data_IF_706016769488
#
_entry.id   IF_706016769488
#
_cell.length_a   1.000
_cell.length_b   1.000
_cell.length_c   1.000
_cell.angle_alpha   90.00
_cell.angle_beta   90.00
_cell.angle_gamma   90.00
#
_symmetry.space_group_name_H-M   'P 1'
#
loop_
_entity.id
_entity.type
_entity.pdbx_description
1 polymer ?
#
# COMPACT_ATOMS: atom_id res chain seq x y z
N UNK A 1 -29.77 17.84 21.33
CA UNK A 1 -31.51 17.81 21.83
C UNK A 1 -31.54 18.24 23.48
N UNK A 2 -32.65 18.43 24.13
CA UNK A 2 -32.56 18.74 25.41
C UNK A 2 -31.97 17.05 25.90
N UNK A 3 -31.45 17.18 27.48
CA UNK A 3 -31.49 16.02 27.93
C UNK A 3 -32.68 15.65 28.57
N UNK A 4 -33.61 16.01 28.91
CA UNK A 4 -34.66 15.54 29.69
C UNK A 4 -35.57 14.56 28.78
N UNK A 5 -35.69 14.48 27.78
CA UNK A 5 -35.80 13.84 26.26
C UNK A 5 -35.28 12.31 26.20
N UNK A 6 -33.77 12.77 26.36
CA UNK A 6 -33.03 11.42 26.70
C UNK A 6 -33.29 10.68 27.49
N UNK A 7 -33.67 11.21 28.66
CA UNK A 7 -33.81 10.06 30.22
C UNK A 7 -35.53 9.35 30.08
N UNK A 8 -36.50 9.98 29.22
CA UNK A 8 -37.32 9.31 28.83
C UNK A 8 -37.47 8.37 27.56
N UNK A 9 -36.83 8.17 27.01
CA UNK A 9 -36.35 7.05 25.50
C UNK A 9 -35.83 5.91 26.08
N UNK A 10 -35.16 5.46 27.75
CA UNK A 10 -34.23 4.75 28.00
C UNK A 10 -33.67 4.06 26.54
N UNK A 11 -32.71 5.51 25.89
CA UNK A 11 -31.22 4.73 25.13
C UNK A 11 -30.11 4.31 25.36
N UNK A 12 -29.82 4.07 27.02
CA UNK A 12 -28.85 3.62 27.36
C UNK A 12 -28.85 2.37 27.48
N UNK A 13 -29.83 1.89 27.11
CA UNK A 13 -30.19 0.15 27.71
C UNK A 13 -30.65 -0.40 25.59
N UNK A 14 -30.04 0.73 24.83
CA UNK A 14 -30.30 0.23 23.21
C UNK A 14 -29.46 0.14 21.99
N UNK A 15 -28.40 0.79 22.60
CA UNK A 15 -27.08 0.70 21.72
C UNK A 15 -25.78 0.60 22.85
N UNK A 16 -24.72 -0.61 22.27
CA UNK A 16 -23.68 -0.88 22.77
C UNK A 16 -22.05 -0.54 21.86
N UNK A 17 -22.95 -0.12 20.70
CA UNK A 17 -21.11 0.72 20.23
C UNK A 17 -22.32 1.67 19.02
N UNK A 18 -21.59 2.82 19.09
CA UNK A 18 -21.84 3.80 18.11
C UNK A 18 -20.07 4.40 17.83
N UNK A 19 -20.15 4.01 16.22
CA UNK A 19 -19.15 4.39 15.30
C UNK A 19 -19.93 6.07 14.70
N UNK A 20 -19.24 6.98 15.53
CA UNK A 20 -19.78 8.31 14.66
C UNK A 20 -18.47 9.02 14.44
N UNK A 21 -18.62 8.84 13.01
CA UNK A 21 -17.65 10.10 12.56
C UNK A 21 -17.38 11.41 12.94
N UNK A 22 -16.22 11.36 13.99
CA UNK A 22 -15.70 12.72 14.71
C UNK A 22 -17.08 13.85 15.33
N UNK A 23 -17.80 14.04 14.90
CA UNK A 23 -19.13 14.72 14.93
C UNK A 23 -20.03 15.16 16.14
N UNK A 24 -19.80 13.77 17.13
CA UNK A 24 -20.72 13.42 18.06
C UNK A 24 -19.91 14.54 19.60
N UNK A 25 -20.70 15.40 19.69
CA UNK A 25 -19.97 16.19 21.10
C UNK A 25 -20.18 15.17 22.20
N UNK A 26 -19.28 14.83 22.64
CA UNK A 26 -18.88 13.91 24.20
C UNK A 26 -18.92 15.15 25.34
N UNK A 27 -19.65 16.44 24.58
CA UNK A 27 -20.07 17.04 25.74
C UNK A 27 -21.62 17.06 26.70
N UNK A 28 -21.97 15.80 25.91
CA UNK A 28 -23.73 15.58 26.88
C UNK A 28 -23.50 14.58 27.78
N UNK A 29 -24.11 14.19 28.44
CA UNK A 29 -24.40 13.63 29.70
C UNK A 29 -24.17 11.63 28.98
N UNK A 30 -24.05 11.63 27.67
CA UNK A 30 -23.75 10.50 27.31
C UNK A 30 -22.69 9.61 27.42
N UNK A 31 -21.53 10.56 27.82
CA UNK A 31 -20.32 10.30 27.86
C UNK A 31 -19.94 9.48 29.22
N UNK A 32 -20.46 9.75 30.24
CA UNK A 32 -20.37 8.44 30.94
C UNK A 32 -20.99 6.92 31.03
N UNK A 33 -21.37 6.86 29.77
CA UNK A 33 -22.25 5.41 29.13
C UNK A 33 -21.64 5.52 27.58
N UNK A 34 -20.71 6.04 27.49
CA UNK A 34 -20.25 5.38 25.79
C UNK A 34 -18.75 5.16 26.41
N UNK A 35 -18.33 3.81 26.53
CA UNK A 35 -16.64 3.38 25.70
C UNK A 35 -15.92 4.18 24.36
N UNK A 36 -15.25 4.73 24.68
CA UNK A 36 -14.16 5.59 23.50
C UNK A 36 -14.23 3.58 22.97
N UNK A 37 -14.36 3.32 21.53
CA UNK A 37 -14.22 2.41 20.56
C UNK A 37 -13.11 2.38 19.50
N UNK A 38 -12.40 1.99 18.91
CA UNK A 38 -11.58 2.13 17.95
C UNK A 38 -12.52 1.84 16.74
N UNK A 39 -12.51 2.44 15.78
CA UNK A 39 -13.20 1.88 14.71
C UNK A 39 -12.11 1.39 13.89
N UNK A 40 -11.87 0.47 13.64
CA UNK A 40 -10.59 0.30 12.99
C UNK A 40 -10.70 0.34 11.52
N UNK A 41 -9.36 0.51 10.53
CA UNK A 41 -9.87 0.55 9.23
C UNK A 41 -10.24 -1.15 8.62
N UNK A 42 -11.23 -0.61 7.38
CA UNK A 42 -11.54 -2.19 6.53
C UNK A 42 -10.74 -2.81 5.72
N UNK A 43 -10.59 -3.90 5.73
CA UNK A 43 -10.11 -5.11 4.99
C UNK A 43 -10.30 -4.87 3.86
N UNK A 44 -9.71 -5.24 2.68
CA UNK A 44 -10.16 -5.10 1.45
C UNK A 44 -11.47 -5.96 0.88
N UNK A 45 -11.25 -7.17 1.60
CA UNK A 45 -12.75 -7.62 1.43
C UNK A 45 -13.95 -7.18 2.00
N UNK A 46 -13.83 -6.67 2.79
CA UNK A 46 -15.00 -5.87 3.36
C UNK A 46 -15.10 -4.66 2.57
N UNK A 47 -14.41 -3.93 1.73
CA UNK A 47 -14.38 -3.08 0.85
C UNK A 47 -15.15 -3.20 -0.46
N UNK A 48 -14.80 -5.00 -0.62
CA UNK A 48 -14.90 -5.38 -1.80
C UNK A 48 -16.46 -5.12 -2.11
N UNK A 49 -17.31 -6.19 -0.63
CA UNK A 49 -18.45 -6.17 -0.54
C UNK A 49 -18.96 -4.91 -0.63
N UNK A 50 -18.75 -3.91 -0.20
CA UNK A 50 -19.30 -2.30 -0.20
C UNK A 50 -19.00 -1.71 -1.88
N UNK A 51 -18.20 -2.43 -2.34
CA UNK A 51 -18.06 -2.05 -4.28
C UNK A 51 -19.24 -2.77 -4.71
N UNK A 52 -19.43 -4.08 -4.68
CA UNK A 52 -20.65 -5.05 -4.90
C UNK A 52 -21.83 -4.63 -4.60
N UNK A 53 -22.11 -4.10 -3.58
CA UNK A 53 -23.48 -3.29 -3.43
C UNK A 53 -23.48 -1.97 -4.22
N UNK A 54 -22.63 -1.46 -4.22
CA UNK A 54 -22.10 -0.16 -5.01
C UNK A 54 -22.52 -0.53 -6.62
N UNK A 55 -22.30 -1.69 -6.88
CA UNK A 55 -22.34 -1.62 -8.25
C UNK A 55 -20.88 -1.51 -9.04
N UNK A 56 -19.50 -1.24 -8.25
CA UNK A 56 -18.86 -0.83 -8.60
C UNK A 56 -17.65 -2.09 -9.50
N UNK A 57 -16.92 -1.73 -10.37
CA UNK A 57 -15.97 -2.54 -10.88
C UNK A 57 -14.84 -2.66 -9.75
N UNK A 58 -14.30 -4.14 -9.77
CA UNK A 58 -13.05 -4.40 -9.01
C UNK A 58 -12.16 -3.58 -9.24
N UNK A 59 -11.58 -2.88 -10.14
CA UNK A 59 -10.80 -2.26 -10.49
C UNK A 59 -10.67 -0.20 -9.77
N UNK A 60 -12.41 -0.44 -9.83
CA UNK A 60 -12.59 0.79 -8.99
C UNK A 60 -12.15 0.28 -7.57
N UNK A 61 -12.51 -0.30 -6.69
CA UNK A 61 -12.32 -0.85 -5.43
C UNK A 61 -11.01 -0.86 -5.25
N UNK A 62 -9.85 -1.80 -6.03
CA UNK A 62 -8.48 -1.35 -5.91
C UNK A 62 -8.00 -0.48 -5.83
N UNK A 63 -8.61 0.76 -6.78
CA UNK A 63 -7.69 1.97 -7.00
C UNK A 63 -8.37 2.83 -5.65
N UNK A 64 -9.62 2.75 -5.37
CA UNK A 64 -9.64 3.11 -3.86
C UNK A 64 -8.93 2.57 -2.83
N UNK A 65 -9.22 1.72 -2.83
CA UNK A 65 -8.34 1.02 -1.83
C UNK A 65 -6.69 0.86 -1.53
N UNK A 66 -5.95 1.43 -2.52
CA UNK A 66 -4.86 1.37 -2.78
C UNK A 66 -4.44 2.81 -2.62
N UNK A 67 -5.26 3.83 -2.53
CA UNK A 67 -5.21 5.21 -2.48
C UNK A 67 -5.79 5.50 -0.51
N UNK A 68 -7.03 4.48 0.00
CA UNK A 68 -7.56 4.52 1.26
C UNK A 68 -7.03 3.88 2.24
N UNK A 69 -6.11 2.77 2.20
CA UNK A 69 -5.43 2.02 2.56
C UNK A 69 -6.28 1.30 3.87
N UNK A 70 -7.65 1.50 3.74
CA UNK A 70 -8.73 0.83 4.45
C UNK A 70 -9.85 1.90 5.22
N UNK A 71 -9.18 3.10 4.88
CA UNK A 71 -10.35 4.87 5.59
C UNK A 71 -11.41 4.58 5.02
N UNK A 72 -12.60 4.14 5.17
CA UNK A 72 -13.59 3.91 4.82
C UNK A 72 -14.29 5.28 4.60
N UNK A 73 -14.05 6.72 5.12
CA UNK A 73 -14.42 8.00 4.71
C UNK A 73 -13.44 8.10 3.23
N UNK A 74 -12.23 7.81 3.03
CA UNK A 74 -11.47 8.03 2.23
C UNK A 74 -11.36 7.14 0.75
N UNK A 75 -12.04 5.74 1.33
CA UNK A 75 -12.68 4.67 0.24
C UNK A 75 -13.87 5.17 -0.47
N UNK A 76 -15.20 6.15 0.23
CA UNK A 76 -16.00 6.59 -0.28
C UNK A 76 -15.80 8.13 -1.03
N UNK A 77 -15.12 8.95 -0.90
CA UNK A 77 -15.00 10.01 -0.93
C UNK A 77 -13.53 9.91 -2.90
N UNK A 78 -15.02 9.85 -3.41
CA UNK A 78 -14.13 9.82 -4.98
C UNK A 78 -13.56 11.22 -4.96
N UNK A 79 -13.45 12.16 -4.66
CA UNK A 79 -12.67 13.46 -4.62
C UNK A 79 -11.44 13.68 -3.83
N UNK A 80 -11.25 12.31 -2.78
CA UNK A 80 -10.13 12.16 -2.65
C UNK A 80 -8.99 12.06 -3.11
N UNK A 81 -8.11 13.30 -2.76
CA UNK A 81 -6.24 13.34 -3.65
C UNK A 81 -6.00 12.36 -2.29
N UNK A 82 -4.72 11.76 -2.65
CA UNK A 82 -3.86 11.25 -1.31
C UNK A 82 -2.98 12.79 -1.33
N UNK A 83 -3.50 13.24 0.19
CA UNK A 83 -3.27 14.65 0.01
C UNK A 83 -1.87 14.99 1.17
N UNK A 84 -1.25 15.99 0.43
CA UNK A 84 -0.56 16.72 1.34
C UNK A 84 1.35 16.12 2.18
N UNK A 85 1.60 15.19 1.26
CA UNK A 85 3.26 14.85 1.17
C UNK A 85 3.88 15.65 1.95
N UNK A 86 3.39 16.96 1.27
CA UNK A 86 4.82 18.17 2.11
C UNK A 86 4.98 18.17 3.74
N UNK A 87 3.96 17.77 3.88
CA UNK A 87 4.23 17.39 5.42
C UNK A 87 5.16 16.71 6.25
N UNK A 88 4.99 15.33 5.33
CA UNK A 88 6.49 14.67 5.62
C UNK A 88 7.89 15.26 5.54
N UNK A 89 8.18 15.86 5.59
CA UNK A 89 9.23 16.80 5.50
C UNK A 89 11.00 16.31 5.44
N UNK A 90 10.91 14.89 6.80
CA UNK A 90 11.92 13.89 6.89
C UNK A 90 11.49 12.66 7.81
N UNK A 91 12.71 12.29 7.72
CA UNK A 91 12.51 10.80 8.62
C UNK A 91 11.87 11.15 9.87
N UNK A 92 12.09 12.15 10.76
CA UNK A 92 11.40 12.34 12.16
C UNK A 92 10.30 12.80 12.01
N UNK A 93 9.73 13.38 10.99
CA UNK A 93 8.27 13.40 11.05
C UNK A 93 7.69 12.54 10.53
N UNK A 94 8.22 11.14 9.67
CA UNK A 94 7.77 10.19 9.03
C UNK A 94 7.44 9.04 10.27
N UNK A 95 8.57 9.11 11.18
CA UNK A 95 8.66 8.48 12.78
C UNK A 95 7.30 8.67 13.36
N UNK A 96 7.25 10.18 13.33
CA UNK A 96 5.24 10.30 13.86
C UNK A 96 4.19 9.76 13.72
N UNK A 97 4.08 9.25 13.02
CA UNK A 97 3.49 8.41 12.17
C UNK A 97 3.26 6.98 12.98
N UNK A 98 3.88 6.52 13.11
CA UNK A 98 3.93 5.32 13.65
C UNK A 98 4.22 5.24 15.49
N UNK A 99 4.20 6.76 15.62
CA UNK A 99 3.49 6.61 17.59
C UNK A 99 2.21 7.27 17.93
N UNK A 100 1.76 6.91 19.12
CA UNK A 100 0.45 7.37 19.55
C UNK A 100 0.66 9.20 19.85
N UNK A 101 1.75 9.83 19.33
CA UNK A 101 1.67 11.26 19.57
C UNK A 101 0.79 11.65 18.98
N UNK A 102 0.12 13.23 19.18
CA UNK A 102 -0.97 13.47 18.47
C UNK A 102 0.16 14.71 17.03
N UNK A 103 0.09 14.91 15.76
CA UNK A 103 0.08 16.00 15.61
C UNK A 103 -0.62 17.42 15.56
N UNK A 104 -0.35 17.93 15.69
CA UNK A 104 -1.28 19.67 15.94
C UNK A 104 -2.47 19.94 14.40
N UNK A 105 -3.25 20.46 14.69
CA UNK A 105 -4.16 20.46 13.78
C UNK A 105 -3.64 20.51 11.94
N UNK A 106 -2.56 21.93 12.34
CA UNK A 106 -2.51 22.16 11.13
C UNK A 106 -1.19 21.11 9.92
N UNK A 107 -0.86 20.36 10.82
CA UNK A 107 -0.11 19.21 10.08
C UNK A 107 -0.99 18.01 9.41
N UNK A 108 -2.13 17.51 9.37
CA UNK A 108 -3.11 16.86 9.55
C UNK A 108 -2.58 15.57 8.97
N UNK A 109 -1.59 15.11 10.04
CA UNK A 109 -0.79 13.63 9.59
C UNK A 109 -1.92 12.71 9.98
N UNK A 110 -2.84 12.49 10.88
CA UNK A 110 -4.30 12.18 11.21
C UNK A 110 -4.90 12.09 10.04
N UNK A 111 -4.99 12.30 8.65
CA UNK A 111 -5.41 11.60 7.12
C UNK A 111 -4.41 10.60 7.08
N UNK A 112 -3.10 10.60 7.28
CA UNK A 112 -1.90 9.63 6.77
C UNK A 112 -2.48 8.22 7.49
N UNK A 113 -2.23 8.48 8.65
CA UNK A 113 -2.33 7.48 9.82
C UNK A 113 -3.66 7.26 10.31
N UNK A 114 -3.63 5.53 10.42
CA UNK A 114 -4.56 4.89 10.87
C UNK A 114 -4.76 4.12 12.19
N UNK A 115 -4.99 4.07 12.97
CA UNK A 115 -4.69 3.04 13.88
C UNK A 115 -5.60 1.47 14.23
N UNK A 116 -4.84 0.88 14.43
CA UNK A 116 -5.23 -0.56 14.74
C UNK A 116 -5.22 -1.06 16.47
N UNK A 117 -5.33 -2.63 16.38
CA UNK A 117 -5.28 -3.28 17.60
C UNK A 117 -4.55 -4.61 17.16
N UNK A 118 -3.29 -4.72 18.43
CA UNK A 118 -3.10 -6.09 18.31
C UNK A 118 -3.39 -7.15 18.18
N UNK A 119 -4.47 -7.68 18.58
CA UNK A 119 -5.65 -8.57 18.40
C UNK A 119 -6.72 -8.42 18.27
N UNK A 120 -6.93 -8.52 17.03
CA UNK A 120 -8.74 -8.15 16.55
C UNK A 120 -9.59 -9.19 16.70
N UNK A 121 -9.68 -10.72 17.51
CA UNK A 121 -10.14 -11.19 17.73
C UNK A 121 -10.57 -10.98 19.54
N UNK A 122 -10.27 -10.46 19.86
CA UNK A 122 -10.22 -9.39 21.49
C UNK A 122 -10.86 -8.23 21.30
N UNK A 123 -12.24 -8.07 21.73
CA UNK A 123 -13.17 -6.62 22.01
C UNK A 123 -12.08 -6.19 22.71
N UNK A 124 -11.56 -6.59 23.90
CA UNK A 124 -10.87 -5.67 25.00
C UNK A 124 -9.84 -4.68 24.48
N UNK A 125 -9.26 -5.25 23.15
CA UNK A 125 -8.04 -4.59 22.75
C UNK A 125 -9.02 -3.42 21.94
N UNK A 126 -10.30 -2.99 21.47
CA UNK A 126 -10.71 -2.16 20.83
C UNK A 126 -11.13 -1.04 21.40
N UNK A 127 -11.47 -1.00 23.25
CA UNK A 127 -11.48 -0.43 24.04
C UNK A 127 -11.02 0.31 25.01
N UNK A 128 -9.38 -0.77 24.89
CA UNK A 128 -8.05 0.18 25.79
C UNK A 128 -7.36 0.15 25.12
N UNK A 129 -7.09 1.65 25.14
CA UNK A 129 -5.87 2.89 23.98
C UNK A 129 -5.21 2.25 24.46
N UNK A 130 -4.36 1.67 25.60
CA UNK A 130 -2.76 1.42 25.54
C UNK A 130 -2.88 -0.42 24.01
N UNK A 131 -3.59 -0.62 24.31
CA UNK A 131 -3.59 -1.96 23.02
C UNK A 131 -3.71 -1.28 21.71
N UNK A 132 -3.52 -0.03 21.22
CA UNK A 132 -3.93 0.87 20.21
C UNK A 132 -2.94 1.32 19.18
N UNK A 133 -2.92 0.46 18.02
CA UNK A 133 -1.51 0.82 17.38
C UNK A 133 -1.12 1.67 16.24
N UNK A 134 -0.84 2.87 15.96
CA UNK A 134 -0.71 3.94 15.21
C UNK A 134 0.26 3.15 14.08
N UNK A 135 -0.28 3.32 12.31
CA UNK A 135 0.27 3.07 11.36
C UNK A 135 -0.31 3.55 10.49
N UNK A 136 0.42 3.58 8.57
CA UNK A 136 0.12 4.01 7.99
C UNK A 136 0.08 2.53 7.12
N UNK A 137 -1.71 2.63 6.26
CA UNK A 137 -1.94 1.51 5.68
C UNK A 137 -1.95 1.86 4.33
N UNK A 138 -1.95 2.91 3.66
CA UNK A 138 -2.23 3.11 2.30
C UNK A 138 -0.96 3.07 1.23
N UNK A 139 -0.92 2.33 0.16
CA UNK A 139 0.27 1.87 -0.32
C UNK A 139 0.36 3.11 -1.15
N UNK A 140 -0.30 3.97 -1.47
CA UNK A 140 -0.31 5.20 -2.21
C UNK A 140 1.01 6.36 -1.31
N UNK A 141 0.39 5.94 0.07
CA UNK A 141 1.14 6.97 0.79
C UNK A 141 2.66 6.35 1.08
N UNK A 142 2.69 5.07 1.21
CA UNK A 142 4.52 4.18 1.26
C UNK A 142 4.93 4.45 0.37
N UNK A 143 4.47 4.34 -0.74
CA UNK A 143 5.34 4.82 -2.23
C UNK A 143 5.80 5.98 -2.78
N UNK A 144 4.87 7.09 -2.24
CA UNK A 144 5.67 8.35 -2.14
C UNK A 144 6.56 8.22 -1.41
N UNK A 145 6.49 7.91 0.00
CA UNK A 145 7.21 7.77 0.90
C UNK A 145 8.91 7.32 0.69
N UNK A 146 8.57 6.60 0.11
CA UNK A 146 10.49 5.81 -0.29
C UNK A 146 10.94 6.83 -0.75
N UNK A 147 10.94 7.63 -1.43
CA UNK A 147 11.43 8.78 -2.34
C UNK A 147 12.62 9.76 -0.94
N UNK A 148 12.01 9.67 0.48
CA UNK A 148 12.35 10.30 1.55
C UNK A 148 12.71 9.64 2.65
N UNK A 149 12.29 8.36 3.06
CA UNK A 149 12.97 7.53 3.99
C UNK A 149 13.53 6.89 3.52
N UNK A 150 14.49 6.16 4.86
CA UNK A 150 15.29 4.99 4.74
C UNK A 150 14.72 3.38 5.32
N UNK A 151 15.67 2.45 4.89
CA UNK A 151 14.80 1.16 5.08
C UNK A 151 14.70 1.02 6.61
N UNK A 152 15.04 1.62 7.15
CA UNK A 152 14.74 1.37 8.80
C UNK A 152 13.48 1.52 9.19
N UNK A 153 12.98 2.61 8.58
CA UNK A 153 11.31 3.21 8.67
C UNK A 153 10.52 1.94 8.22
N UNK A 154 10.45 1.10 7.42
CA UNK A 154 9.76 -0.06 7.12
C UNK A 154 10.07 -1.08 7.87
N UNK A 155 11.30 -1.20 8.55
CA UNK A 155 11.63 -2.33 9.45
C UNK A 155 10.72 -2.17 10.70
N UNK A 156 10.77 -0.79 10.91
CA UNK A 156 9.85 -0.44 12.22
C UNK A 156 8.44 -0.79 11.91
N UNK A 157 8.46 -0.26 11.01
CA UNK A 157 6.76 -0.45 10.17
C UNK A 157 6.10 -2.18 10.05
N UNK A 158 7.08 -2.66 9.99
CA UNK A 158 7.15 -4.66 9.68
C UNK A 158 6.88 -4.90 10.46
N UNK A 159 7.75 -4.16 11.77
CA UNK A 159 7.26 -5.18 13.86
C UNK A 159 6.02 -4.55 14.04
N UNK A 160 4.97 -3.17 13.45
CA UNK A 160 4.11 -2.80 13.99
C UNK A 160 2.93 -3.69 13.36
N UNK A 161 3.51 -3.86 11.95
CA UNK A 161 2.26 -4.83 11.07
C UNK A 161 2.21 -6.54 11.63
N UNK A 162 3.85 -6.94 12.14
CA UNK A 162 3.35 -8.04 13.00
C UNK A 162 2.78 -8.50 14.20
N UNK A 163 2.86 -7.18 14.84
CA UNK A 163 2.69 -7.05 15.98
C UNK A 163 0.94 -6.78 15.96
N UNK A 164 0.45 -6.18 15.07
CA UNK A 164 -1.35 -6.36 14.82
C UNK A 164 -1.31 -7.90 14.08
N UNK A 165 -1.12 -8.91 13.58
CA UNK A 165 -1.44 -9.91 12.69
C UNK A 165 -1.80 -9.44 11.70
N UNK A 166 -1.27 -8.14 11.21
CA UNK A 166 -1.58 -7.61 9.60
C UNK A 166 -1.22 -8.55 8.33
N UNK A 167 -1.02 -9.32 7.68
CA UNK A 167 -0.53 -10.16 6.94
C UNK A 167 -0.77 -9.26 5.98
N UNK A 168 -1.49 -8.10 5.07
CA UNK A 168 -1.44 -7.65 4.02
C UNK A 168 -0.63 -6.05 4.21
N UNK A 169 -0.74 -5.65 5.93
CA UNK A 169 0.13 -4.78 6.14
C UNK A 169 1.34 -4.79 5.74
N UNK A 170 1.68 -6.43 6.27
CA UNK A 170 3.38 -7.25 5.97
C UNK A 170 3.60 -6.93 4.44
N UNK A 171 2.67 -7.58 4.02
CA UNK A 171 3.09 -7.40 2.39
C UNK A 171 3.20 -6.02 2.00
N UNK A 172 2.91 -4.77 2.02
CA UNK A 172 3.06 -4.04 1.41
C UNK A 172 3.83 -2.79 2.10
N UNK A 173 4.17 -3.43 3.59
CA UNK A 173 5.38 -2.98 4.28
C UNK A 173 6.80 -3.77 3.46
N UNK A 174 7.05 -4.90 3.00
CA UNK A 174 7.93 -5.97 2.46
C UNK A 174 8.51 -4.90 1.36
N UNK A 175 7.00 -4.31 0.37
CA UNK A 175 7.49 -3.90 -1.22
C UNK A 175 7.99 -2.43 -0.93
N UNK A 176 7.21 -1.42 0.45
CA UNK A 176 8.33 -0.50 0.43
C UNK A 176 9.72 -0.59 1.03
N UNK A 177 9.97 -1.13 1.54
CA UNK A 177 11.42 -1.55 2.30
C UNK A 177 12.52 -2.37 0.99
N UNK A 178 11.76 -3.36 0.20
CA UNK A 178 12.23 -3.57 -0.72
C UNK A 178 13.08 -2.50 -1.89
N UNK A 179 11.93 -1.65 -2.15
CA UNK A 179 11.95 -0.19 -2.86
C UNK A 179 13.28 0.69 -2.29
N UNK A 180 13.34 0.31 -0.81
CA UNK A 180 14.22 1.50 -0.38
C UNK A 180 15.65 1.13 -0.46
N UNK A 181 15.71 -0.54 -0.10
CA UNK A 181 16.67 -1.08 -0.71
C UNK A 181 17.22 -0.99 -1.71
N UNK A 182 16.85 -0.51 -2.65
CA UNK A 182 17.46 -0.42 -4.52
C UNK A 182 17.49 0.87 -4.25
N UNK A 183 17.07 2.07 -3.32
CA UNK A 183 17.22 3.24 -3.59
C UNK A 183 18.53 3.58 -3.16
N UNK A 184 18.38 3.07 -1.63
CA UNK A 184 19.87 3.38 -1.15
C UNK A 184 20.82 2.64 -1.36
N UNK A 185 20.70 1.69 -2.76
CA UNK A 185 21.89 0.81 -3.20
C UNK A 185 22.18 -0.27 -2.24
N UNK A 186 21.37 -0.90 -1.28
CA UNK A 186 21.80 -1.82 -0.89
C UNK A 186 21.42 -3.33 -1.13
N UNK A 187 22.64 -4.02 -1.05
CA UNK A 187 22.17 -5.32 -2.13
C UNK A 187 21.55 -6.08 -1.16
N UNK A 188 20.80 -6.88 -2.18
CA UNK A 188 19.40 -7.85 -1.99
C UNK A 188 19.16 -9.11 -2.69
N UNK A 189 18.95 -10.35 -2.18
CA UNK A 189 18.93 -11.32 -3.24
C UNK A 189 17.22 -11.67 -3.23
N UNK A 190 17.31 -11.97 -4.68
CA UNK A 190 15.75 -11.63 -5.92
C UNK A 190 15.56 -13.20 -6.08
N UNK A 191 14.43 -13.95 -6.20
CA UNK A 191 14.15 -15.21 -6.60
C UNK A 191 13.69 -14.28 -8.20
N UNK A 192 14.67 -14.90 -9.19
CA UNK A 192 13.79 -14.61 -10.68
C UNK A 192 12.97 -16.06 -10.66
N UNK A 193 11.92 -15.31 -12.32
CA UNK A 193 11.07 -16.24 -12.58
C UNK A 193 11.09 -15.66 -14.08
N UNK A 194 11.75 -16.61 -15.21
CA UNK A 194 11.26 -16.22 -16.57
C UNK A 194 10.03 -16.37 -17.18
N UNK A 195 9.77 -15.72 -17.64
CA UNK A 195 8.17 -15.46 -18.37
C UNK A 195 8.04 -16.20 -19.07
N UNK A 196 7.93 -17.66 -19.82
CA UNK A 196 7.51 -18.07 -21.58
C UNK A 196 6.31 -17.16 -21.93
N UNK A 197 6.24 -16.14 -22.97
CA UNK A 197 5.23 -15.86 -23.49
C UNK A 197 4.99 -16.67 -24.77
N UNK A 198 5.48 -18.01 -25.05
CA UNK A 198 5.22 -19.01 -26.22
C UNK A 198 4.30 -19.70 -25.93
N UNK A 199 4.09 -20.30 -24.61
CA UNK A 199 3.14 -21.03 -23.86
C UNK A 199 1.80 -20.88 -22.88
N UNK A 200 1.26 -19.40 -23.39
CA UNK A 200 0.43 -19.27 -22.58
C UNK A 200 -1.06 -20.32 -22.62
N UNK A 201 -0.77 -21.00 -22.90
CA UNK A 201 -1.88 -22.08 -22.71
C UNK A 201 -1.89 -22.86 -21.57
N UNK A 202 -1.11 -23.47 -20.54
CA UNK A 202 -0.87 -23.94 -19.52
C UNK A 202 -1.37 -23.06 -18.39
N UNK A 203 -3.33 -23.94 -18.09
CA UNK A 203 -3.77 -23.07 -16.63
C UNK A 203 -2.92 -23.37 -15.74
N UNK A 204 -1.57 -23.63 -15.27
CA UNK A 204 -0.66 -23.25 -14.37
C UNK A 204 0.27 -22.90 -14.48
N UNK A 205 0.11 -21.61 -13.84
CA UNK A 205 1.68 -20.61 -13.79
C UNK A 205 2.55 -21.76 -12.69
N UNK A 206 2.60 -22.94 -12.72
CA UNK A 206 3.68 -23.92 -12.97
C UNK A 206 4.62 -22.95 -13.52
N UNK A 207 5.62 -22.02 -13.51
CA UNK A 207 6.76 -21.55 -13.98
C UNK A 207 7.58 -22.71 -13.63
N UNK A 208 7.69 -23.41 -14.82
CA UNK A 208 9.13 -24.51 -14.68
C UNK A 208 10.27 -23.72 -14.81
N UNK A 209 10.20 -22.19 -14.21
CA UNK A 209 11.52 -21.66 -14.15
C UNK A 209 12.50 -22.20 -12.82
N UNK A 210 13.76 -22.40 -13.20
CA UNK A 210 14.85 -22.68 -12.54
C UNK A 210 14.73 -21.75 -11.24
N UNK A 211 14.54 -21.63 -10.33
CA UNK A 211 14.70 -20.77 -9.59
C UNK A 211 16.12 -20.44 -9.19
N UNK A 212 16.42 -19.52 -9.86
CA UNK A 212 17.66 -18.81 -10.15
C UNK A 212 17.47 -17.51 -8.80
N UNK A 213 18.42 -17.71 -7.67
CA UNK A 213 18.55 -16.36 -6.81
C UNK A 213 20.00 -15.51 -7.47
N UNK A 214 19.54 -14.60 -7.37
CA UNK A 214 20.35 -13.34 -7.81
C UNK A 214 20.79 -12.94 -6.37
N UNK A 215 21.81 -12.25 -6.42
CA UNK A 215 22.66 -10.80 -5.59
C UNK A 215 22.61 -9.99 -6.89
N UNK A 216 21.72 -8.90 -6.38
CA UNK A 216 21.75 -7.92 -7.43
C UNK A 216 22.58 -6.39 -6.24
N UNK A 217 23.67 -6.39 -6.90
CA UNK A 217 24.49 -5.55 -6.38
C UNK A 217 23.75 -4.39 -6.65
N UNK A 218 23.55 -3.21 -6.60
CA UNK A 218 23.49 -1.56 -7.01
C UNK A 218 24.34 -1.15 -7.43
N UNK A 219 24.44 -0.67 -8.66
CA UNK A 219 25.60 0.18 -9.13
C UNK A 219 25.90 1.27 -8.06
N UNK A 220 27.25 1.65 -8.44
CA UNK A 220 27.80 2.45 -7.42
C UNK A 220 27.45 4.37 -7.83
N UNK A 221 26.73 4.20 -9.14
CA UNK A 221 25.73 5.37 -9.60
C UNK A 221 24.55 5.39 -9.39
N UNK A 222 24.73 7.19 -9.36
CA UNK A 222 23.05 6.79 -9.11
C UNK A 222 21.83 6.73 -10.04
N UNK A 223 20.90 5.55 -8.87
CA UNK A 223 19.83 5.31 -9.67
C UNK A 223 18.83 6.25 -9.41
N UNK A 224 18.40 6.08 -11.10
CA UNK A 224 17.18 7.60 -11.84
C UNK A 224 16.13 6.88 -11.37
N UNK A 225 14.91 7.05 -10.45
CA UNK A 225 14.18 5.99 -9.66
C UNK A 225 12.84 7.06 -9.94
N UNK A 226 12.21 6.71 -10.41
CA UNK A 226 10.75 7.61 -11.01
C UNK A 226 9.68 6.90 -10.22
N UNK A 227 8.35 7.49 -9.60
CA UNK A 227 7.04 7.07 -9.43
C UNK A 227 6.11 8.13 -10.19
N UNK A 228 5.53 6.87 -11.46
CA UNK A 228 4.48 7.93 -12.27
C UNK A 228 3.75 6.80 -12.95
N UNK A 229 2.35 7.46 -12.99
CA UNK A 229 1.79 6.85 -14.40
C UNK A 229 0.14 6.38 -13.49
N UNK A 230 -0.83 7.39 -13.29
CA UNK A 230 -2.17 7.37 -12.31
C UNK A 230 -3.10 6.54 -12.51
N UNK A 231 -2.46 5.76 -13.32
CA UNK A 231 -3.80 4.77 -14.71
C UNK A 231 -3.06 4.25 -15.23
N UNK A 232 -3.40 3.45 -16.01
CA UNK A 232 -2.92 2.50 -17.11
C UNK A 232 -2.26 2.90 -18.50
N UNK A 233 -3.24 4.10 -18.87
CA UNK A 233 -2.53 4.46 -20.03
C UNK A 233 -1.29 5.59 -19.78
N UNK A 234 -1.04 5.98 -18.51
CA UNK A 234 0.06 6.57 -18.31
C UNK A 234 1.10 5.81 -17.98
N UNK A 235 1.13 4.69 -17.42
CA UNK A 235 1.87 3.44 -17.15
C UNK A 235 2.49 3.01 -18.46
N UNK A 236 1.78 2.80 -19.39
CA UNK A 236 2.22 2.55 -20.65
C UNK A 236 2.81 3.72 -20.96
N UNK A 237 2.24 5.02 -20.95
CA UNK A 237 2.84 5.77 -22.04
C UNK A 237 4.55 5.73 -21.43
N UNK A 238 4.28 5.86 -19.67
CA UNK A 238 6.09 5.43 -19.58
C UNK A 238 6.95 4.67 -20.07
N UNK A 239 6.67 3.42 -19.64
CA UNK A 239 7.02 2.28 -20.62
C UNK A 239 7.30 2.75 -22.23
N UNK A 240 6.68 2.92 -22.84
CA UNK A 240 6.93 3.41 -24.01
C UNK A 240 7.97 4.45 -24.92
N UNK A 241 7.75 5.46 -23.40
CA UNK A 241 8.92 6.62 -22.83
C UNK A 241 10.17 5.97 -22.68
N UNK A 242 10.06 4.87 -22.25
CA UNK A 242 11.29 4.42 -21.01
C UNK A 242 12.07 3.70 -22.39
N UNK A 243 11.35 2.64 -23.12
CA UNK A 243 11.64 1.89 -23.76
C UNK A 243 12.20 2.50 -25.12
N UNK A 244 11.88 3.73 -25.24
CA UNK A 244 12.48 4.56 -26.62
C UNK A 244 13.94 5.11 -25.67
N UNK A 245 13.98 5.77 -24.84
CA UNK A 245 14.97 6.34 -24.10
C UNK A 245 15.30 5.47 -22.93
N UNK A 246 16.28 4.36 -23.04
CA UNK A 246 16.42 3.39 -21.81
C UNK A 246 17.40 3.66 -20.91
N UNK A 247 18.13 4.65 -20.84
CA UNK A 247 18.82 5.59 -20.05
C UNK A 247 18.22 6.94 -19.16
N UNK A 248 16.94 6.86 -19.59
CA UNK A 248 16.10 8.08 -18.74
C UNK A 248 16.11 7.71 -17.08
N UNK A 249 15.38 6.22 -17.20
CA UNK A 249 15.39 5.54 -15.92
C UNK A 249 16.00 4.45 -15.58
N UNK A 250 16.43 3.84 -13.76
CA UNK A 250 16.87 2.61 -13.96
C UNK A 250 15.85 1.97 -13.24
N UNK A 251 14.72 2.86 -12.31
CA UNK A 251 13.73 2.02 -11.78
C UNK A 251 12.52 3.31 -11.13
N UNK A 252 11.87 2.06 -12.22
CA UNK A 252 10.02 2.88 -11.80
C UNK A 252 9.01 1.88 -10.78
N UNK A 253 8.80 2.86 -10.48
CA UNK A 253 7.57 2.46 -9.72
C UNK A 253 5.69 2.83 -10.05
N UNK A 254 5.16 2.06 -10.11
CA UNK A 254 3.51 2.28 -10.64
C UNK A 254 3.14 3.40 -9.25
N UNK A 255 2.54 4.64 -9.71
CA UNK A 255 1.42 5.73 -8.60
C UNK A 255 0.21 5.16 -9.09
N UNK A 256 0.29 4.19 -9.32
CA UNK A 256 -1.80 3.21 -9.76
C UNK A 256 -1.56 1.74 -9.07
N UNK A 257 -2.83 0.99 -8.80
CA UNK A 257 -2.56 -0.28 -8.27
C UNK A 257 -2.71 -0.97 -10.00
N UNK A 258 -1.77 -1.59 -10.46
CA UNK A 258 -1.60 -2.57 -11.84
C UNK A 258 -2.62 -3.87 -10.87
N UNK A 259 -3.51 -4.14 -10.41
CA UNK A 259 -4.42 -5.37 -9.67
C UNK A 259 -3.48 -6.27 -9.34
N UNK A 260 -1.74 -5.75 -8.44
CA UNK A 260 -1.08 -6.98 -8.22
C UNK A 260 -0.76 -7.38 -9.01
N UNK A 261 -0.22 -6.98 -10.77
CA UNK A 261 0.50 -7.84 -11.19
C UNK A 261 1.89 -7.27 -10.88
N UNK A 262 2.30 -6.32 -11.35
CA UNK A 262 3.31 -5.73 -10.94
C UNK A 262 3.43 -4.07 -10.47
N UNK A 263 4.70 -4.38 -9.35
CA UNK A 263 4.90 -3.29 -8.28
C UNK A 263 5.78 -2.54 -8.24
N UNK A 264 6.98 -2.83 -9.53
CA UNK A 264 7.58 -2.28 -10.05
C UNK A 264 8.36 -2.87 -11.60
N UNK A 265 9.12 -1.53 -12.53
CA UNK A 265 9.84 -2.00 -13.25
C UNK A 265 11.69 -1.86 -13.51
N UNK A 266 12.37 -2.80 -13.40
CA UNK A 266 13.54 -2.28 -12.73
C UNK A 266 14.74 -2.61 -14.25
N UNK A 267 15.89 -1.84 -14.43
CA UNK A 267 16.60 -2.23 -16.28
C UNK A 267 18.02 -2.86 -14.72
N UNK A 268 17.99 -3.90 -15.17
CA UNK A 268 19.21 -4.89 -14.12
C UNK A 268 20.37 -5.41 -14.97
N UNK A 269 21.48 -4.97 -14.53
CA UNK A 269 22.67 -6.36 -14.79
C UNK A 269 22.63 -7.64 -14.39
N UNK A 270 22.28 -8.52 -15.09
CA UNK A 270 22.80 -10.03 -14.52
C UNK A 270 24.25 -10.15 -14.28
N UNK A 271 24.98 -11.68 -13.25
CA UNK A 271 26.17 -12.15 -13.46
C UNK A 271 26.90 -12.66 -15.24
N UNK A 272 25.47 -12.24 -16.14
CA UNK A 272 25.81 -12.64 -17.62
C UNK A 272 26.21 -11.35 -18.08
N UNK A 273 26.23 -10.53 -17.41
CA UNK A 273 26.59 -8.96 -18.35
C UNK A 273 25.45 -8.44 -18.82
N UNK A 274 24.42 -9.22 -19.10
CA UNK A 274 23.50 -9.15 -20.21
C UNK A 274 22.55 -7.98 -19.06
N UNK A 275 22.59 -6.54 -19.59
CA UNK A 275 21.33 -5.77 -19.04
C UNK A 275 19.56 -6.19 -19.66
N UNK A 276 18.94 -6.36 -18.42
CA UNK A 276 17.47 -6.52 -18.80
C UNK A 276 16.37 -5.71 -17.73
N UNK A 277 15.31 -5.62 -18.62
CA UNK A 277 13.81 -5.06 -18.19
C UNK A 277 13.38 -5.99 -17.05
N UNK A 278 13.35 -5.91 -15.88
CA UNK A 278 12.69 -6.64 -14.91
C UNK A 278 11.54 -6.29 -14.83
N UNK A 279 10.36 -6.87 -15.02
CA UNK A 279 9.00 -6.89 -14.42
C UNK A 279 9.11 -7.40 -12.97
N UNK A 280 9.07 -6.81 -12.30
CA UNK A 280 9.04 -7.12 -10.32
C UNK A 280 7.42 -7.23 -9.83
N UNK A 281 6.68 -8.47 -9.55
CA UNK A 281 5.83 -8.51 -8.47
C UNK A 281 6.34 -8.96 -7.05
N UNK A 282 6.51 -8.36 -6.05
CA UNK A 282 7.08 -8.39 -4.59
C UNK A 282 5.60 -9.22 -4.08
N UNK A 283 6.30 -10.02 -3.51
CA UNK A 283 4.88 -10.76 -2.80
C UNK A 283 5.66 -11.83 -1.63
N UNK A 284 4.71 -11.81 0.05
CA UNK A 284 5.23 -12.64 0.62
C UNK A 284 4.14 -13.91 0.64
N UNK A 285 3.02 -13.89 -0.68
CA UNK A 285 2.42 -15.18 -0.33
C UNK A 285 2.73 -16.46 -1.37
N UNK A 286 2.50 -17.43 -0.83
CA UNK A 286 3.22 -18.67 -1.76
C UNK A 286 2.06 -18.68 -2.75
N UNK A 287 1.31 -18.40 -2.77
CA UNK A 287 0.21 -18.23 -4.43
C UNK A 287 -0.12 -16.56 -4.39
N UNK A 288 0.35 -16.37 -5.88
CA UNK A 288 0.18 -14.97 -6.63
C UNK A 288 -0.76 -15.44 -7.70
N UNK A 289 -1.36 -14.25 -8.33
CA UNK A 289 -1.72 -13.76 -9.65
C UNK A 289 -1.20 -12.86 -10.22
N UNK A 290 -1.00 -13.11 -11.79
CA UNK A 290 -0.72 -12.27 -12.83
C UNK A 290 -1.23 -12.25 -13.89
N UNK A 291 -1.84 -11.02 -13.87
CA UNK A 291 -3.09 -10.81 -15.16
C UNK A 291 -1.70 -10.43 -16.45
N UNK A 292 -1.63 -11.24 -17.22
CA UNK A 292 -1.79 -11.57 -18.59
C UNK A 292 -1.09 -10.22 -19.21
N UNK A 293 -2.67 -9.61 -19.80
CA UNK A 293 -3.01 -8.78 -19.92
C UNK A 293 -2.69 -7.33 -19.56
N UNK A 294 -2.46 -7.04 -18.47
CA UNK A 294 -1.79 -5.89 -18.22
C UNK A 294 -0.03 -5.88 -18.24
N UNK A 295 0.38 -7.31 -17.70
CA UNK A 295 1.71 -7.94 -17.85
C UNK A 295 2.10 -7.08 -19.63
N UNK A 296 1.55 -7.77 -20.44
CA UNK A 296 1.44 -7.77 -21.84
C UNK A 296 1.55 -6.23 -22.07
N UNK A 297 0.54 -5.22 -22.03
CA UNK A 297 0.38 -4.09 -22.24
C UNK A 297 1.89 -2.89 -21.84
N UNK A 298 2.63 -3.60 -20.94
CA UNK A 298 3.34 -2.85 -20.38
C UNK A 298 5.19 -3.31 -20.54
N UNK A 299 4.93 -4.88 -21.02
CA UNK A 299 6.38 -4.87 -21.90
C UNK A 299 6.39 -4.56 -23.01
N UNK A 300 4.82 -5.13 -23.87
CA UNK A 300 4.61 -4.51 -25.19
C UNK A 300 5.88 -3.81 -26.11
N UNK A 301 6.14 -2.85 -25.24
CA UNK A 301 6.72 -1.20 -25.88
C UNK A 301 8.18 -1.98 -25.97
N UNK A 302 9.22 -2.71 -25.08
CA UNK A 302 10.03 -2.99 -25.06
C UNK A 302 10.50 -4.12 -26.07
N UNK A 303 9.66 -5.17 -25.90
CA UNK A 303 9.94 -6.36 -26.99
C UNK A 303 9.08 -5.80 -28.56
N UNK A 304 8.61 -4.77 -28.56
CA UNK A 304 8.62 -3.87 -29.92
C UNK A 304 9.77 -3.58 -30.52
N UNK A 305 10.88 -3.02 -29.14
CA UNK A 305 12.43 -2.07 -29.46
C UNK A 305 13.35 -3.25 -29.25
N UNK A 306 13.03 -4.71 -29.18
CA UNK A 306 13.81 -5.47 -29.30
C UNK A 306 15.22 -5.74 -28.20
N UNK A 307 14.53 -4.72 -27.18
CA UNK A 307 15.27 -4.83 -25.47
C UNK A 307 15.14 -6.27 -24.90
N UNK A 308 16.05 -6.75 -24.14
CA UNK A 308 15.41 -8.00 -23.22
C UNK A 308 15.20 -7.55 -22.37
N UNK A 309 14.11 -8.52 -21.89
CA UNK A 309 12.81 -8.06 -20.82
C UNK A 309 13.19 -9.83 -20.16
#
# INVERSE_FOLDING_TARGET
MPQHKIAEKNWLNKYRILATSGQFSLKSDAAEFLELCLVPYWRQEDLEAIGKHKGWPESTVDARFFKSGGSLRYFLDAAFRVARLDVIEGPSHAERLLTGIGASSDKQINRIRMRGVRDRNNSDHYVDLEKWTSCVTSRAVLNLMIHKLSPNFFEKLADVARGMNDARLEGVVFEGYFHTLVRHRRPFHVNCYEYDNINRLMNDIRMNSMNKKYLIDCCPDEIKVENSGTNMEECVAVMKKWATNPSEMDYWIPAFSLCQTIDAVAKWSFPDQIERFCFLQLTMATKYTCSDDVLWKLVQPFVKKKLNV
#
